data_IF_409609730406
#
_entry.id   IF_409609730406
#
_cell.length_a   1.000
_cell.length_b   1.000
_cell.length_c   1.000
_cell.angle_alpha   90.00
_cell.angle_beta   90.00
_cell.angle_gamma   90.00
#
_symmetry.space_group_name_H-M   'P 1'
#
loop_
_entity.id
_entity.type
_entity.pdbx_description
1 polymer ?
#
# COMPACT_ATOMS: atom_id res chain seq x y z
N UNK A 1 -19.68 7.61 -6.46
CA UNK A 1 -18.07 6.79 -6.42
C UNK A 1 -17.94 5.88 -5.07
N UNK A 2 -18.02 5.19 -4.47
CA UNK A 2 -17.04 4.40 -3.29
C UNK A 2 -15.76 5.20 -3.41
N UNK A 3 -15.11 6.09 -3.03
CA UNK A 3 -13.72 5.97 -2.48
C UNK A 3 -13.46 5.80 -1.09
N UNK A 4 -12.23 5.35 -0.98
CA UNK A 4 -11.64 4.56 -2.33
C UNK A 4 -11.85 3.66 -2.89
N UNK A 5 -11.40 3.36 -3.60
CA UNK A 5 -12.05 1.95 -5.04
C UNK A 5 -11.23 0.78 -4.65
N UNK A 6 -11.94 -0.21 -4.71
CA UNK A 6 -11.65 -1.70 -4.73
C UNK A 6 -10.06 -1.56 -5.26
N UNK A 7 -9.83 -1.20 -6.17
CA UNK A 7 -8.75 -1.71 -7.23
C UNK A 7 -7.64 -0.95 -6.07
N UNK A 8 -7.53 0.55 -5.91
CA UNK A 8 -7.10 0.98 -4.99
C UNK A 8 -6.33 0.07 -3.97
N UNK A 9 -7.65 -0.56 -3.32
CA UNK A 9 -6.79 -1.07 -1.86
C UNK A 9 -6.24 -2.40 -2.01
N UNK A 10 -6.94 -3.19 -3.39
CA UNK A 10 -5.74 -3.94 -3.68
C UNK A 10 -4.64 -4.18 -4.32
N UNK A 11 -4.09 -2.87 -5.01
CA UNK A 11 -3.01 -2.40 -5.74
C UNK A 11 -2.03 -2.76 -4.19
N UNK A 12 -2.55 -1.30 -3.30
CA UNK A 12 -1.55 -1.19 -1.81
C UNK A 12 -1.69 -2.28 -1.13
N UNK A 13 -2.42 -3.51 -1.12
CA UNK A 13 -1.54 -4.93 -0.25
C UNK A 13 -0.93 -5.22 -1.44
N UNK A 14 -0.79 -5.59 -2.58
CA UNK A 14 0.00 -5.98 -3.54
C UNK A 14 1.41 -5.20 -3.65
N UNK A 15 1.28 -4.23 -3.37
CA UNK A 15 2.30 -3.33 -3.32
C UNK A 15 3.13 -3.84 -1.91
N UNK A 16 2.49 -3.78 -0.52
CA UNK A 16 3.30 -4.17 0.39
C UNK A 16 3.36 -5.18 0.43
N UNK A 17 3.06 -6.49 0.08
CA UNK A 17 3.51 -8.06 -0.24
C UNK A 17 4.45 -8.17 -0.57
N UNK A 18 4.73 -7.53 -2.45
CA UNK A 18 5.75 -7.34 -2.84
C UNK A 18 6.59 -6.65 -2.32
N UNK A 19 7.08 -5.71 -1.68
CA UNK A 19 7.71 -5.26 -0.96
C UNK A 19 8.49 -5.82 0.51
N UNK A 20 7.81 -6.89 0.80
CA UNK A 20 8.16 -7.78 1.63
C UNK A 20 9.68 -8.46 1.15
N UNK A 21 8.97 -9.12 0.22
CA UNK A 21 9.77 -10.01 -0.47
C UNK A 21 11.17 -9.55 -1.18
N UNK A 22 11.30 -8.20 -1.38
CA UNK A 22 12.34 -7.37 -1.94
C UNK A 22 13.38 -7.25 -0.91
N UNK A 23 14.66 -7.07 -1.53
CA UNK A 23 15.86 -6.75 -1.14
C UNK A 23 15.70 -4.94 -0.24
N UNK A 24 16.18 -5.21 0.78
CA UNK A 24 16.66 -3.88 1.43
C UNK A 24 17.08 -2.42 0.36
N UNK A 25 17.32 -2.57 -0.75
CA UNK A 25 18.18 -1.63 -1.64
C UNK A 25 16.53 -1.56 -2.12
N UNK A 26 16.05 -2.39 -2.79
CA UNK A 26 15.12 -2.23 -3.73
C UNK A 26 14.11 -2.21 -3.06
N UNK A 27 13.72 -2.34 -1.80
CA UNK A 27 12.67 -1.30 -1.20
C UNK A 27 12.76 -0.06 -0.86
N UNK A 28 14.42 0.52 -0.49
CA UNK A 28 14.53 1.84 -0.51
C UNK A 28 13.89 2.55 -2.37
N UNK A 29 14.37 2.36 -2.93
CA UNK A 29 14.15 2.48 -4.36
C UNK A 29 12.95 2.80 -4.80
N UNK A 30 11.86 1.61 -4.38
CA UNK A 30 10.21 1.58 -4.78
C UNK A 30 10.24 3.22 -3.87
N UNK A 31 10.03 2.94 -2.49
CA UNK A 31 9.84 3.79 -1.69
C UNK A 31 10.36 5.19 -1.93
N UNK A 32 11.62 5.50 -2.55
CA UNK A 32 12.18 6.90 -3.36
C UNK A 32 11.49 7.32 -4.41
N UNK A 33 11.35 6.31 -5.22
CA UNK A 33 10.25 6.52 -6.78
C UNK A 33 9.15 6.54 -6.86
N UNK A 34 8.39 6.10 -5.91
CA UNK A 34 7.24 5.60 -5.59
C UNK A 34 6.45 5.93 -4.48
N UNK A 35 5.28 5.33 -3.97
CA UNK A 35 4.77 5.30 -2.25
C UNK A 35 5.36 4.85 -1.63
N UNK A 36 5.39 5.12 -0.74
CA UNK A 36 5.55 4.89 0.61
C UNK A 36 4.49 3.80 0.82
N UNK A 37 4.79 2.40 1.18
CA UNK A 37 3.85 1.73 1.70
C UNK A 37 4.11 0.15 2.45
N UNK A 38 3.41 0.13 3.69
CA UNK A 38 3.78 -0.30 4.54
C UNK A 38 2.49 -1.25 5.00
N UNK A 39 2.53 -2.40 5.51
CA UNK A 39 1.98 -3.05 6.30
C UNK A 39 2.20 -3.40 7.59
N UNK A 40 1.16 -3.65 8.88
CA UNK A 40 1.59 -4.17 9.96
C UNK A 40 0.64 -5.30 10.37
N UNK A 41 0.61 -6.08 11.27
CA UNK A 41 -0.18 -7.10 11.81
C UNK A 41 -1.09 -6.57 13.13
N UNK A 42 -2.22 -6.94 13.43
CA UNK A 42 -3.27 -5.93 14.08
C UNK A 42 -3.07 -7.32 15.30
N UNK A 43 -3.03 -7.43 16.11
CA UNK A 43 -3.22 -8.77 17.25
C UNK A 43 -4.52 -8.67 17.09
N UNK A 44 -5.34 -9.75 16.76
CA UNK A 44 -6.84 -10.31 16.79
C UNK A 44 -7.69 -9.44 15.60
N UNK A 45 -7.43 -7.90 15.09
CA UNK A 45 -7.92 -7.56 13.90
C UNK A 45 -7.82 -7.52 12.60
N UNK A 46 -6.36 -8.52 12.32
CA UNK A 46 -5.85 -8.26 10.94
C UNK A 46 -5.14 -7.82 10.62
N UNK A 47 -4.63 -7.05 9.54
CA UNK A 47 -3.77 -6.42 8.98
C UNK A 47 -3.97 -4.89 9.01
N UNK A 48 -3.43 -4.04 9.07
CA UNK A 48 -3.59 -2.51 8.36
C UNK A 48 -2.52 -2.48 7.71
N UNK A 49 -3.01 -1.43 6.37
CA UNK A 49 -1.96 -1.27 5.31
C UNK A 49 -2.74 0.39 5.43
N UNK A 50 -0.97 1.00 5.40
CA UNK A 50 -0.90 2.43 5.10
C UNK A 50 -0.14 3.09 3.82
N UNK A 51 -0.90 3.89 3.16
CA UNK A 51 -0.05 4.32 1.75
C UNK A 51 0.41 5.81 1.76
N UNK A 52 0.89 5.76 1.32
CA UNK A 52 0.92 7.48 0.89
C UNK A 52 2.12 8.19 0.60
N UNK A 53 2.80 9.00 0.70
CA UNK A 53 4.37 10.18 0.96
C UNK A 53 4.87 9.43 1.75
N UNK A 54 6.67 9.64 1.81
CA UNK A 54 7.27 8.89 3.42
C UNK A 54 7.13 9.44 4.66
N UNK A 55 6.65 10.69 4.69
CA UNK A 55 6.44 11.43 6.04
C UNK A 55 4.80 11.84 5.97
N UNK A 56 3.92 11.28 5.02
CA UNK A 56 2.28 11.26 5.64
C UNK A 56 1.62 10.17 4.69
N UNK A 57 1.14 9.37 5.13
CA UNK A 57 -0.01 8.47 5.07
C UNK A 57 -1.78 9.00 4.69
N UNK A 58 -1.34 9.14 3.61
CA UNK A 58 -2.90 9.32 3.28
C UNK A 58 -4.05 8.36 3.03
N UNK A 59 -3.69 7.13 2.91
CA UNK A 59 -4.72 6.29 3.08
C UNK A 59 -3.81 4.70 4.59
N UNK A 60 -5.05 4.96 4.78
CA UNK A 60 -4.97 3.59 5.52
C UNK A 60 -5.91 2.51 6.03
N UNK A 61 -6.08 1.19 5.61
CA UNK A 61 -7.50 0.54 5.93
C UNK A 61 -6.84 -0.75 6.74
N UNK A 62 -7.70 -1.17 6.71
CA UNK A 62 -7.69 -2.53 8.23
C UNK A 62 -7.91 -3.53 7.01
N UNK A 63 -7.33 -4.81 6.80
CA UNK A 63 -8.33 -6.06 6.10
C UNK A 63 -8.26 -6.93 7.50
N UNK A 64 -9.67 -7.43 7.99
CA UNK A 64 -9.58 -8.16 8.56
C UNK A 64 -9.62 -9.42 8.79
N UNK A 65 -9.50 -10.00 9.43
CA UNK A 65 -9.02 -11.61 9.45
C UNK A 65 -10.50 -12.59 8.63
N UNK A 66 -11.09 -11.95 8.74
CA UNK A 66 -12.86 -12.47 7.74
C UNK A 66 -12.95 -11.90 6.02
N UNK A 67 -11.71 -11.31 6.08
CA UNK A 67 -11.32 -10.58 4.92
C UNK A 67 -12.27 -9.35 4.57
N UNK A 68 -13.17 -9.16 5.60
CA UNK A 68 -13.18 -7.37 5.03
C UNK A 68 -12.38 -6.27 5.73
N UNK A 69 -12.56 -5.33 4.49
CA UNK A 69 -12.06 -3.53 4.58
C UNK A 69 -12.86 -3.14 5.10
N UNK A 70 -12.21 -2.30 6.19
CA UNK A 70 -12.49 -0.85 6.79
C UNK A 70 -11.70 0.25 6.75
N UNK A 71 -12.32 1.19 6.05
CA UNK A 71 -10.90 2.33 5.61
C UNK A 71 -10.71 3.46 6.92
N UNK A 72 -9.87 3.45 7.77
CA UNK A 72 -9.12 4.31 8.52
C UNK A 72 -9.14 5.95 8.10
N UNK A 73 -8.25 5.89 7.03
CA UNK A 73 -8.19 7.41 6.57
C UNK A 73 -7.99 7.25 4.99
N UNK A 74 -8.05 7.78 4.39
CA UNK A 74 -8.47 8.28 2.82
C UNK A 74 -8.31 9.64 2.95
N UNK A 75 -7.15 10.31 1.86
CA UNK A 75 -7.19 11.91 1.91
C UNK A 75 -6.90 11.91 0.25
N UNK A 76 -7.50 12.28 -0.49
CA UNK A 76 -7.67 12.16 -1.85
C UNK A 76 -6.42 13.02 -2.83
N UNK A 77 -6.25 12.90 -3.16
CA UNK A 77 -4.98 13.91 -4.13
C UNK A 77 -4.58 13.38 -5.15
N UNK A 78 -3.20 13.39 -5.41
CA UNK A 78 -2.06 13.20 -6.44
C UNK A 78 -1.21 12.05 -6.84
N UNK A 79 -1.48 11.83 -5.47
CA UNK A 79 -0.74 10.40 -4.82
C UNK A 79 -1.01 9.12 -5.73
N UNK A 80 -2.59 9.17 -5.67
CA UNK A 80 -3.38 7.83 -6.36
C UNK A 80 -2.58 7.42 -7.62
N UNK A 81 -2.51 8.45 -9.07
CA UNK A 81 -1.53 8.10 -9.71
C UNK A 81 -0.46 7.64 -9.90
N UNK A 82 0.39 7.53 -8.39
CA UNK A 82 1.82 6.51 -8.03
C UNK A 82 1.49 5.47 -8.15
N UNK A 83 -0.02 5.13 -8.33
CA UNK A 83 -0.25 4.01 -7.64
C UNK A 83 0.11 2.56 -8.24
N UNK A 84 0.15 2.67 -9.85
CA UNK A 84 0.31 1.97 -10.83
C UNK A 84 1.68 1.80 -11.23
N UNK A 85 2.35 3.69 -11.33
CA UNK A 85 3.91 3.09 -11.29
C UNK A 85 5.24 2.47 -10.44
N UNK A 86 4.16 2.43 -8.75
CA UNK A 86 4.44 1.91 -8.08
C UNK A 86 4.45 0.48 -7.71
N UNK A 87 3.50 -0.02 -8.35
CA UNK A 87 3.26 -1.52 -8.82
C UNK A 87 3.71 -1.91 -9.53
N UNK A 88 4.30 -1.70 -10.95
CA UNK A 88 5.00 -1.76 -11.76
C UNK A 88 6.42 -1.96 -11.43
N UNK A 89 7.00 -0.67 -10.73
CA UNK A 89 8.10 -0.80 -10.23
C UNK A 89 8.42 -1.54 -9.67
N UNK A 90 7.83 -2.29 -8.12
CA UNK A 90 7.58 -3.09 -7.06
C UNK A 90 7.80 -4.51 -7.94
N UNK A 91 6.81 -4.80 -9.34
CA UNK A 91 6.73 -6.19 -9.73
C UNK A 91 8.04 -6.49 -10.97
N UNK A 92 8.36 -5.38 -11.22
CA UNK A 92 9.95 -5.49 -11.97
C UNK A 92 10.73 -6.03 -10.96
N UNK A 93 10.82 -5.38 -9.80
CA UNK A 93 12.04 -5.72 -8.99
C UNK A 93 12.05 -6.89 -8.11
N UNK A 94 10.85 -7.56 -8.24
CA UNK A 94 10.91 -8.70 -7.57
C UNK A 94 11.49 -10.03 -8.60
N UNK A 95 11.30 -9.98 -10.02
CA UNK A 95 11.91 -10.63 -10.92
C UNK A 95 13.33 -10.98 -10.43
#
# INVERSE_FOLDING_TARGET
>A
MDYPSEHLLNSIEEIATIKESLSLGDRSLTSAKGLHVHYRNLPGEGVEYTAGGRLTARLAFIKELSGSRSVKKYQPGGWEFKVEETLELSRTLRR
#
